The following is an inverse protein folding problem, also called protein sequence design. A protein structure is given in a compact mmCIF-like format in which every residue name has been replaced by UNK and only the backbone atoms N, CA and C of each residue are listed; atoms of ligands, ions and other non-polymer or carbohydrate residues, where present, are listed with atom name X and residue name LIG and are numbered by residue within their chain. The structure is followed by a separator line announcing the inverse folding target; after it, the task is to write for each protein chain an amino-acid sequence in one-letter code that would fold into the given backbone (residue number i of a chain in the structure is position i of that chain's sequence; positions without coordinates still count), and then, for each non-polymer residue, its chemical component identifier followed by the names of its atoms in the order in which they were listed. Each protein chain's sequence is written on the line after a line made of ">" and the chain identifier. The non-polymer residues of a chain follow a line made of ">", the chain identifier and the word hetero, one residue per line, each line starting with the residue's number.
data_IF_410646356549
#
_entry.id   IF_410646356549
#
_cell.length_a   1.000
_cell.length_b   1.000
_cell.length_c   1.000
_cell.angle_alpha   90.00
_cell.angle_beta   90.00
_cell.angle_gamma   90.00
#
_symmetry.space_group_name_H-M   'P 1'
#
loop_
_entity.id
_entity.type
_entity.pdbx_description
1 polymer ?
#
# COMPACT_ATOMS: atom_id res chain seq x y z
N UNK A 1 23.18 -26.46 17.17
CA UNK A 1 22.98 -25.54 16.54
C UNK A 1 23.99 -24.53 17.32
N UNK A 2 24.96 -23.47 16.49
CA UNK A 2 25.78 -23.15 18.27
C UNK A 2 25.05 -22.32 18.94
N UNK A 3 25.30 -21.63 19.97
CA UNK A 3 25.13 -21.10 20.98
C UNK A 3 25.61 -19.13 20.35
N UNK A 4 26.43 -19.57 19.64
CA UNK A 4 26.68 -17.66 18.79
C UNK A 4 25.22 -17.66 17.58
N UNK A 5 24.72 -18.62 16.93
CA UNK A 5 23.84 -18.98 15.86
C UNK A 5 22.45 -18.26 16.19
N UNK A 6 22.12 -19.81 17.50
CA UNK A 6 20.87 -18.78 18.69
C UNK A 6 20.21 -16.84 19.10
N UNK A 7 21.92 -16.57 19.06
CA UNK A 7 21.64 -15.40 19.64
C UNK A 7 21.64 -14.29 18.30
N UNK A 8 22.33 -14.77 17.34
CA UNK A 8 22.07 -14.22 16.01
C UNK A 8 20.79 -13.41 15.54
N UNK A 9 20.14 -15.27 15.37
CA UNK A 9 18.95 -15.44 15.58
C UNK A 9 17.64 -14.26 16.43
N UNK A 10 17.98 -14.51 17.43
CA UNK A 10 17.21 -13.61 18.13
C UNK A 10 17.31 -12.21 18.38
N UNK A 11 18.30 -11.89 18.23
CA UNK A 11 18.63 -10.50 18.38
C UNK A 11 18.17 -9.85 16.43
N UNK A 12 18.40 -10.44 15.61
CA UNK A 12 17.39 -9.96 14.14
C UNK A 12 16.10 -10.28 14.45
N UNK A 13 15.69 -11.10 15.10
CA UNK A 13 13.89 -11.55 15.82
C UNK A 13 13.43 -9.90 16.28
N UNK A 14 14.40 -9.85 17.23
CA UNK A 14 13.86 -8.38 17.92
C UNK A 14 14.12 -7.32 17.09
N UNK A 15 14.66 -7.16 15.92
CA UNK A 15 15.00 -6.02 15.04
C UNK A 15 13.62 -5.89 14.11
N UNK A 16 13.26 -7.33 13.75
CA UNK A 16 12.08 -7.60 12.59
C UNK A 16 10.63 -6.94 13.23
N UNK A 17 10.79 -7.16 15.01
CA UNK A 17 9.49 -6.90 15.97
C UNK A 17 9.24 -5.44 16.38
N UNK A 18 10.90 -4.90 16.12
CA UNK A 18 10.47 -3.39 16.36
C UNK A 18 10.08 -2.70 15.26
N UNK A 19 10.56 -2.91 13.88
CA UNK A 19 10.41 -2.75 13.03
C UNK A 19 8.93 -2.48 12.59
N UNK A 20 8.60 -3.84 12.84
CA UNK A 20 6.72 -3.97 12.60
C UNK A 20 6.20 -2.66 13.36
N UNK A 21 6.50 -2.32 14.66
CA UNK A 21 6.17 -1.56 15.68
C UNK A 21 5.66 -0.38 14.90
N UNK A 22 7.34 -0.38 14.80
CA UNK A 22 7.32 1.83 13.60
C UNK A 22 6.82 1.65 12.14
N UNK A 23 6.72 0.47 11.53
CA UNK A 23 5.71 0.67 10.35
C UNK A 23 4.77 0.78 10.73
N UNK A 24 4.02 0.01 11.60
CA UNK A 24 2.26 0.25 12.36
C UNK A 24 2.02 1.66 12.45
N UNK A 25 2.94 1.99 12.93
CA UNK A 25 3.16 3.73 13.99
C UNK A 25 2.95 4.20 12.57
N UNK A 26 3.40 4.15 11.27
CA UNK A 26 3.93 5.63 10.60
C UNK A 26 5.55 6.14 11.09
N UNK A 27 6.26 5.58 11.58
CA UNK A 27 7.55 6.16 12.23
C UNK A 27 8.55 5.41 11.27
N UNK A 28 8.54 6.33 9.92
CA UNK A 28 9.91 5.80 8.93
C UNK A 28 11.21 6.04 9.13
N UNK A 29 10.99 7.51 9.89
CA UNK A 29 12.80 7.49 10.44
C UNK A 29 13.11 6.65 11.40
N UNK A 30 12.72 5.93 12.47
CA UNK A 30 12.67 5.57 13.25
C UNK A 30 13.13 3.89 13.12
N UNK A 31 12.25 3.47 11.92
CA UNK A 31 12.20 2.42 11.53
C UNK A 31 13.58 2.25 10.18
N UNK A 32 13.84 3.52 9.84
CA UNK A 32 15.54 3.33 9.18
C UNK A 32 16.17 3.38 9.85
N UNK A 33 16.64 4.36 11.20
CA UNK A 33 17.75 3.72 12.12
C UNK A 33 17.94 3.07 12.57
N UNK A 34 16.87 1.93 12.81
CA UNK A 34 16.61 0.98 13.85
C UNK A 34 17.32 -0.37 12.60
N UNK A 35 17.28 -0.36 11.35
CA UNK A 35 17.39 -1.06 10.13
C UNK A 35 19.27 -0.76 9.86
N UNK A 36 19.69 0.42 9.86
CA UNK A 36 20.89 1.48 9.98
C UNK A 36 21.79 0.54 10.91
N UNK A 37 21.56 0.08 12.09
CA UNK A 37 21.62 -0.20 13.59
C UNK A 37 21.90 -1.76 13.26
N UNK A 38 20.68 -2.80 12.74
CA UNK A 38 20.96 -3.75 12.33
C UNK A 38 21.93 -4.12 11.21
N UNK A 39 22.18 -3.28 10.35
CA UNK A 39 23.10 -3.64 8.85
C UNK A 39 24.38 -3.44 9.64
N UNK A 40 24.41 -2.40 11.03
CA UNK A 40 25.96 -2.27 11.18
C UNK A 40 26.50 -3.48 11.82
N UNK A 41 25.80 -4.47 12.40
CA UNK A 41 25.74 -5.57 12.95
C UNK A 41 25.87 -6.86 12.59
N UNK A 42 24.76 -6.43 11.43
CA UNK A 42 24.99 -8.00 10.67
C UNK A 42 24.51 -7.43 8.98
N UNK A 43 25.65 -6.97 8.45
CA UNK A 43 25.41 -6.49 7.32
C UNK A 43 25.33 -7.21 5.89
N UNK A 44 25.60 -8.84 6.49
CA UNK A 44 25.85 -10.19 5.73
C UNK A 44 24.26 -10.84 5.71
N UNK A 45 23.49 -10.54 6.38
CA UNK A 45 22.26 -10.95 6.59
C UNK A 45 21.11 -10.67 5.59
N UNK A 46 20.19 -11.76 5.19
CA UNK A 46 19.60 -11.24 3.75
C UNK A 46 18.29 -10.48 4.39
N UNK A 47 17.81 -10.74 5.71
CA UNK A 47 16.55 -10.26 6.53
C UNK A 47 17.03 -8.94 6.57
N UNK A 48 18.26 -8.60 7.30
CA UNK A 48 18.38 -7.15 7.57
C UNK A 48 18.35 -6.57 6.19
N UNK A 49 19.20 -7.03 4.86
CA UNK A 49 19.61 -6.44 4.01
C UNK A 49 18.23 -5.89 3.00
N UNK A 50 17.12 -6.57 3.52
CA UNK A 50 15.94 -6.81 2.89
C UNK A 50 15.32 -5.50 3.76
N UNK A 51 15.25 -5.64 5.31
CA UNK A 51 14.97 -4.82 6.21
C UNK A 51 15.19 -3.36 5.94
N UNK A 52 16.76 -3.11 5.86
CA UNK A 52 16.89 -1.65 5.12
C UNK A 52 16.85 -0.97 3.91
N UNK A 53 16.93 -2.56 3.06
CA UNK A 53 16.49 -1.67 1.39
C UNK A 53 15.09 -1.20 1.31
N UNK A 54 13.94 -1.58 2.76
CA UNK A 54 12.57 -1.31 2.33
C UNK A 54 12.78 -0.13 3.28
N UNK A 55 13.22 0.14 4.53
CA UNK A 55 13.21 0.89 4.96
C UNK A 55 13.79 2.54 4.30
N UNK A 56 15.00 2.21 3.85
CA UNK A 56 15.00 3.67 2.51
C UNK A 56 14.08 3.90 1.32
N UNK A 57 13.13 2.82 0.93
CA UNK A 57 12.49 3.24 -0.02
C UNK A 57 10.95 3.65 0.70
N UNK A 58 11.02 3.36 1.85
CA UNK A 58 9.71 4.29 2.37
C UNK A 58 10.06 5.45 3.29
N UNK A 59 10.95 5.79 3.27
CA UNK A 59 11.26 7.15 3.46
C UNK A 59 11.77 8.34 2.37
N UNK A 60 11.95 7.21 1.23
CA UNK A 60 12.24 8.21 -0.02
C UNK A 60 10.93 8.85 0.14
N UNK A 61 11.25 10.36 -0.43
CA UNK A 61 10.43 10.87 -0.77
C UNK A 61 10.43 11.18 -2.78
N UNK A 62 9.16 10.91 -3.33
CA UNK A 62 9.58 10.72 -4.84
C UNK A 62 9.70 12.15 -5.20
N UNK A 63 10.26 12.44 -6.55
CA UNK A 63 11.44 11.52 -6.89
C UNK A 63 12.08 11.04 -6.25
N UNK A 64 12.78 9.78 -6.34
CA UNK A 64 14.04 9.02 -4.70
C UNK A 64 14.74 9.84 -5.39
N UNK A 65 15.99 10.59 -4.17
CA UNK A 65 16.67 11.59 -4.18
C UNK A 65 18.05 10.26 -4.45
N UNK A 66 18.80 10.65 -5.39
CA UNK A 66 20.09 10.14 -5.92
C UNK A 66 20.92 8.91 -5.15
N UNK A 67 21.34 9.13 -4.22
CA UNK A 67 22.16 8.74 -3.05
C UNK A 67 21.65 7.50 -2.54
N UNK A 68 20.07 7.91 -2.01
CA UNK A 68 19.09 6.74 -1.89
C UNK A 68 18.63 5.72 -2.63
N UNK A 69 18.41 6.11 -3.73
CA UNK A 69 18.27 4.94 -4.99
C UNK A 69 19.21 4.38 -5.36
N UNK A 70 20.65 4.88 -5.21
CA UNK A 70 21.86 4.14 -5.45
C UNK A 70 22.14 3.12 -4.15
N UNK A 71 21.85 3.44 -3.42
CA UNK A 71 21.76 2.75 -2.36
C UNK A 71 20.68 1.45 -2.15
N UNK A 72 19.25 1.85 -2.46
CA UNK A 72 18.72 0.74 -2.76
C UNK A 72 18.87 -0.50 -4.24
N UNK A 73 19.61 0.39 -4.69
CA UNK A 73 19.89 -0.84 -5.98
C UNK A 73 21.39 -1.30 -5.51
N UNK A 74 22.11 -0.92 -4.38
CA UNK A 74 23.55 -2.05 -4.29
C UNK A 74 22.55 -2.50 -3.02
N UNK A 75 21.74 -2.61 -2.43
CA UNK A 75 21.61 -3.25 -1.30
C UNK A 75 20.49 -4.46 -2.10
N UNK A 76 19.90 -4.17 -3.02
CA UNK A 76 18.86 -5.34 -3.68
C UNK A 76 19.39 -5.92 -4.78
N UNK A 77 20.88 -5.72 -5.05
CA UNK A 77 21.86 -6.62 -5.99
C UNK A 77 22.29 -7.26 -5.39
N UNK A 78 23.03 -6.58 -3.61
CA UNK A 78 23.68 -7.69 -2.55
C UNK A 78 22.67 -8.92 -2.40
N UNK A 79 21.26 -8.50 -2.04
CA UNK A 79 20.61 -9.63 -1.74
C UNK A 79 20.04 -10.57 -2.90
N UNK A 80 20.06 -10.00 -4.19
CA UNK A 80 19.74 -11.34 -5.01
C UNK A 80 20.94 -12.21 -5.35
N UNK A 81 21.99 -11.70 -5.47
CA UNK A 81 23.28 -11.95 -5.22
C UNK A 81 23.53 -13.51 -4.34
N UNK A 82 22.87 -13.10 -3.12
CA UNK A 82 23.31 -14.16 -1.96
C UNK A 82 22.30 -15.17 -1.16
N UNK A 83 20.87 -14.41 -1.17
CA UNK A 83 19.49 -14.97 -0.82
C UNK A 83 19.18 -16.52 -2.27
N UNK A 84 18.63 -17.33 -1.09
CA UNK A 84 18.26 -18.36 -1.69
C UNK A 84 16.28 -18.90 -1.53
N UNK A 85 15.76 -17.47 -0.79
CA UNK A 85 14.31 -17.35 -0.37
C UNK A 85 14.00 -16.68 -1.30
N UNK A 86 12.88 -17.27 -2.15
CA UNK A 86 12.41 -16.39 -3.16
C UNK A 86 11.61 -15.59 -3.06
N UNK A 87 10.98 -15.50 -1.52
CA UNK A 87 10.37 -14.21 -1.20
C UNK A 87 10.91 -13.14 -1.64
N UNK A 88 12.15 -13.06 -0.44
CA UNK A 88 12.98 -12.17 -0.58
C UNK A 88 13.50 -12.05 -1.97
N UNK A 89 13.49 -12.77 -2.70
CA UNK A 89 14.09 -12.67 -4.26
C UNK A 89 13.26 -11.50 -5.06
N UNK A 90 12.09 -12.08 -4.44
CA UNK A 90 10.83 -11.06 -5.68
C UNK A 90 10.99 -9.51 -5.06
N UNK A 91 11.06 -10.04 -3.51
CA UNK A 91 11.21 -8.36 -3.05
C UNK A 91 12.95 -7.00 -3.26
N UNK A 92 13.22 -7.76 -3.34
CA UNK A 92 14.51 -6.90 -4.19
C UNK A 92 13.96 -6.97 -5.87
N UNK A 93 13.33 -7.79 -6.71
CA UNK A 93 13.16 -7.54 -7.88
C UNK A 93 11.96 -6.28 -7.69
N UNK A 94 11.26 -6.15 -7.18
CA UNK A 94 10.33 -5.30 -7.42
C UNK A 94 10.95 -4.20 -6.60
N UNK A 95 11.78 -3.78 -5.65
CA UNK A 95 12.45 -2.48 -5.16
C UNK A 95 13.09 -1.69 -6.59
N UNK A 96 14.33 -3.33 -7.40
CA UNK A 96 14.88 -2.77 -8.19
C UNK A 96 14.04 -1.98 -9.17
N UNK A 97 12.80 -2.79 -10.14
CA UNK A 97 12.20 -2.45 -10.58
C UNK A 97 11.68 -1.02 -10.72
N UNK A 98 10.91 -1.11 -9.54
CA UNK A 98 10.34 0.74 -8.90
C UNK A 98 11.81 1.85 -8.86
N UNK A 99 12.46 1.57 -8.16
CA UNK A 99 14.18 2.42 -8.16
C UNK A 99 14.46 2.85 -9.71
N UNK A 100 14.50 1.95 -10.40
CA UNK A 100 14.92 1.75 -11.84
C UNK A 100 13.93 2.67 -12.48
N UNK A 101 12.84 2.53 -12.45
CA UNK A 101 11.52 2.99 -13.39
C UNK A 101 11.73 4.73 -13.23
N UNK A 102 12.41 5.48 -12.28
CA UNK A 102 12.93 6.80 -12.31
C UNK A 102 14.21 7.16 -13.10
N UNK A 103 15.14 5.91 -13.30
CA UNK A 103 16.38 6.26 -13.92
C UNK A 103 16.71 5.52 -15.09
N UNK A 104 16.58 4.82 -15.35
CA UNK A 104 16.86 3.93 -16.50
C UNK A 104 15.80 2.26 -16.75
N UNK A 105 14.60 3.08 -17.62
CA UNK A 105 13.80 2.08 -17.81
C UNK A 105 13.74 0.97 -18.79
N UNK A 106 14.90 0.53 -19.22
CA UNK A 106 15.22 -0.69 -19.80
C UNK A 106 15.91 -1.40 -18.18
N UNK A 107 16.93 -1.10 -17.59
CA UNK A 107 16.87 -1.93 -16.31
C UNK A 107 15.77 -2.37 -15.41
N UNK A 108 14.24 -1.22 -15.15
CA UNK A 108 13.22 -1.29 -14.23
C UNK A 108 12.58 -2.46 -15.19
N UNK A 109 12.81 -2.80 -16.94
CA UNK A 109 12.14 -3.94 -17.66
C UNK A 109 12.75 -5.43 -17.42
N UNK A 110 14.17 -4.53 -17.20
CA UNK A 110 15.15 -5.93 -17.42
C UNK A 110 14.77 -6.84 -15.77
N UNK A 111 15.01 -6.10 -14.78
CA UNK A 111 14.21 -6.62 -13.47
C UNK A 111 12.99 -7.19 -13.24
N UNK A 112 11.80 -6.73 -13.60
CA UNK A 112 10.47 -7.29 -14.18
C UNK A 112 10.45 -8.56 -14.64
N UNK A 113 11.42 -8.44 -15.75
CA UNK A 113 10.80 -9.86 -16.86
C UNK A 113 11.67 -11.15 -15.94
N UNK A 114 12.34 -10.48 -14.64
CA UNK A 114 13.32 -11.88 -13.87
C UNK A 114 12.11 -12.58 -12.88
N UNK A 115 10.64 -11.59 -12.80
CA UNK A 115 9.97 -12.22 -11.70
C UNK A 115 9.07 -13.23 -12.88
N UNK A 116 8.54 -14.11 -12.03
CA UNK A 116 7.27 -15.61 -11.70
C UNK A 116 6.26 -14.53 -12.92
N UNK A 117 5.87 -15.58 -13.58
CA UNK A 117 4.62 -15.30 -14.51
C UNK A 117 3.24 -15.63 -14.01
N UNK A 118 2.20 -14.45 -14.04
CA UNK A 118 1.13 -14.28 -13.34
C UNK A 118 0.65 -15.57 -13.28
N UNK A 119 0.34 -16.66 -13.95
CA UNK A 119 -0.14 -17.91 -13.74
C UNK A 119 0.50 -19.06 -13.03
N UNK A 120 1.72 -18.66 -12.54
CA UNK A 120 2.73 -19.67 -11.72
C UNK A 120 2.84 -18.99 -10.32
N UNK A 121 1.61 -18.21 -9.67
CA UNK A 121 2.16 -17.57 -8.78
C UNK A 121 2.01 -18.50 -7.45
N UNK A 122 2.39 -18.16 -6.15
CA UNK A 122 2.14 -19.34 -5.20
C UNK A 122 0.60 -19.50 -4.75
N UNK A 123 0.56 -17.57 -4.84
CA UNK A 123 -0.58 -17.76 -4.63
C UNK A 123 -2.02 -18.61 -5.21
N UNK A 124 -1.58 -18.62 -6.30
CA UNK A 124 -2.72 -19.20 -7.39
C UNK A 124 -2.47 -20.49 -6.75
N UNK A 125 -1.31 -21.64 -7.41
CA UNK A 125 -1.27 -22.60 -7.16
C UNK A 125 -1.89 -23.16 -5.35
N UNK A 126 -1.15 -22.73 -4.45
CA UNK A 126 -2.24 -22.96 -3.12
C UNK A 126 -3.52 -22.95 -2.94
N UNK A 127 -4.30 -21.87 -3.68
CA UNK A 127 -5.47 -21.36 -4.53
C UNK A 127 -6.36 -23.01 -4.49
N UNK A 128 -5.57 -23.53 -5.36
CA UNK A 128 -5.90 -24.42 -6.57
C UNK A 128 -5.50 -26.26 -6.02
N UNK A 129 -4.53 -26.17 -5.09
CA UNK A 129 -4.03 -27.72 -4.40
C UNK A 129 -4.86 -27.39 -2.98
N UNK A 130 -5.26 -26.39 -2.46
CA UNK A 130 -5.48 -26.88 -0.59
C UNK A 130 -6.86 -27.26 -0.93
N UNK A 131 -6.86 -28.49 -0.32
CA UNK A 131 -9.01 -28.52 0.30
C UNK A 131 -9.55 -28.14 1.29
N UNK A 132 -10.79 -28.11 1.10
CA UNK A 132 -11.48 -27.73 2.78
C UNK A 132 -11.67 -26.31 2.84
N UNK A 133 -11.51 -25.63 4.86
CA UNK A 133 -11.61 -24.40 5.03
C UNK A 133 -10.23 -23.60 4.24
N UNK A 134 -8.95 -24.45 4.56
CA UNK A 134 -7.76 -23.74 4.33
C UNK A 134 -7.73 -23.36 2.75
N UNK A 135 -8.33 -24.12 1.76
CA UNK A 135 -8.52 -24.28 0.47
C UNK A 135 -9.12 -22.85 -0.21
N UNK A 136 -10.54 -23.11 0.55
CA UNK A 136 -11.48 -21.69 0.94
C UNK A 136 -11.20 -20.44 1.31
N UNK A 137 -10.15 -20.42 2.36
CA UNK A 137 -9.44 -19.18 3.05
C UNK A 137 -8.53 -18.69 1.72
N UNK A 138 -7.63 -19.82 0.72
CA UNK A 138 -6.57 -19.22 0.29
C UNK A 138 -6.90 -19.13 -1.26
N UNK A 139 -8.58 -19.47 -1.60
CA UNK A 139 -9.06 -19.00 -2.85
C UNK A 139 -9.48 -17.68 -2.41
N UNK A 140 -9.60 -17.46 -1.23
CA UNK A 140 -10.74 -15.91 -0.64
C UNK A 140 -9.93 -14.79 -0.66
N UNK A 141 -8.77 -15.28 -0.32
CA UNK A 141 -7.37 -14.50 -0.37
C UNK A 141 -6.49 -14.13 -1.68
N UNK A 142 -6.57 -15.15 -2.40
CA UNK A 142 -6.33 -15.00 -4.16
C UNK A 142 -7.15 -13.84 -4.68
N UNK A 143 -8.43 -14.16 -4.42
CA UNK A 143 -9.81 -13.39 -5.13
C UNK A 143 -9.48 -11.58 -4.90
N UNK A 144 -9.35 -11.66 -3.04
CA UNK A 144 -9.12 -10.30 -2.47
C UNK A 144 -7.74 -9.63 -3.45
N UNK A 145 -6.52 -10.46 -3.40
CA UNK A 145 -5.59 -9.76 -3.98
C UNK A 145 -5.41 -9.68 -5.11
N UNK A 146 -6.36 -10.31 -6.26
CA UNK A 146 -6.74 -9.81 -7.58
C UNK A 146 -7.57 -8.61 -8.01
N UNK A 147 -8.49 -8.44 -7.27
CA UNK A 147 -9.22 -7.77 -6.69
C UNK A 147 -8.76 -5.77 -6.55
N UNK A 148 -7.82 -6.20 -5.36
CA UNK A 148 -6.93 -4.93 -4.98
C UNK A 148 -5.82 -4.65 -5.98
N UNK A 149 -5.32 -5.80 -7.00
CA UNK A 149 -4.46 -5.72 -7.94
C UNK A 149 -5.30 -5.40 -9.34
N UNK A 150 -6.25 -5.17 -9.39
CA UNK A 150 -7.03 -4.92 -10.95
C UNK A 150 -7.35 -3.43 -10.41
N UNK A 151 -7.70 -2.99 -9.25
CA UNK A 151 -8.33 -1.81 -8.83
C UNK A 151 -7.19 -0.46 -9.13
N UNK A 152 -5.92 -0.95 -8.69
CA UNK A 152 -4.94 -0.22 -7.94
C UNK A 152 -4.13 -0.13 -9.82
N UNK A 153 -4.26 -1.46 -10.50
CA UNK A 153 -3.88 -1.44 -12.34
C UNK A 153 -4.73 0.24 -12.65
N UNK A 154 -5.92 -0.23 -12.39
CA UNK A 154 -6.92 1.30 -13.23
C UNK A 154 -6.65 1.98 -12.82
N UNK A 155 -6.11 2.63 -11.54
CA UNK A 155 -5.18 4.02 -11.47
C UNK A 155 -4.44 4.15 -12.07
N UNK A 156 -3.13 2.83 -12.29
CA UNK A 156 -2.05 3.31 -12.74
C UNK A 156 -1.87 3.37 -14.19
N UNK A 157 -3.56 2.86 -15.19
CA UNK A 157 -3.47 3.53 -16.26
C UNK A 157 -3.44 4.31 -16.90
N UNK A 158 -4.65 5.47 -15.69
CA UNK A 158 -4.85 6.74 -16.35
C UNK A 158 -3.73 7.29 -16.11
N UNK A 159 -2.19 7.31 -15.56
CA UNK A 159 -1.19 7.69 -15.45
C UNK A 159 -0.42 7.49 -16.88
N UNK A 160 -0.76 6.80 -17.36
CA UNK A 160 0.16 6.13 -18.83
C UNK A 160 0.25 7.05 -19.51
N UNK A 161 -1.45 7.65 -19.67
CA UNK A 161 -1.78 8.92 -21.08
C UNK A 161 -2.19 9.82 -20.67
N UNK A 162 -2.36 10.65 -21.80
CA UNK A 162 -3.69 11.56 -21.34
C UNK A 162 -5.21 10.70 -21.75
N UNK A 163 -5.69 10.64 -20.34
CA UNK A 163 -7.00 10.23 -20.40
C UNK A 163 -7.93 11.74 -20.65
N UNK A 164 -9.21 11.62 -20.69
CA UNK A 164 -9.94 12.80 -20.65
C UNK A 164 -10.81 12.40 -18.88
N UNK A 165 -11.07 13.69 -18.45
CA UNK A 165 -11.85 13.48 -17.15
C UNK A 165 -12.67 12.42 -17.07
N UNK A 166 -13.52 12.29 -17.66
CA UNK A 166 -14.47 11.05 -17.98
C UNK A 166 -14.15 9.83 -17.65
N UNK A 167 -12.46 9.43 -18.44
CA UNK A 167 -12.53 7.94 -18.94
C UNK A 167 -11.97 7.37 -17.65
N UNK A 168 -11.11 8.68 -16.96
CA UNK A 168 -10.55 8.85 -15.71
C UNK A 168 -11.41 8.27 -14.61
N UNK A 169 -12.46 9.12 -14.62
CA UNK A 169 -13.50 9.10 -13.64
C UNK A 169 -14.41 7.50 -13.47
N UNK A 170 -14.29 6.56 -14.94
CA UNK A 170 -14.92 5.38 -15.62
C UNK A 170 -13.96 4.80 -14.91
N UNK A 171 -12.58 4.52 -15.33
CA UNK A 171 -11.65 3.64 -14.15
C UNK A 171 -11.44 3.84 -13.14
N UNK A 172 -11.91 4.80 -12.31
CA UNK A 172 -11.65 4.85 -10.77
C UNK A 172 -13.16 4.17 -10.42
N UNK A 173 -14.54 4.78 -10.83
CA UNK A 173 -15.68 3.84 -10.35
C UNK A 173 -15.80 2.49 -10.90
N UNK A 174 -14.89 1.76 -11.90
CA UNK A 174 -14.45 0.36 -11.84
C UNK A 174 -13.60 -0.20 -10.74
N UNK A 175 -12.27 0.17 -10.40
CA UNK A 175 -11.97 0.32 -9.50
C UNK A 175 -12.66 0.08 -7.97
N UNK A 176 -13.74 1.36 -7.93
CA UNK A 176 -14.65 0.72 -6.29
C UNK A 176 -15.38 -0.11 -6.90
N UNK A 177 -16.34 -0.39 -7.73
CA UNK A 177 -16.76 -0.71 -7.95
C UNK A 177 -16.62 -2.65 -7.78
N UNK A 178 -15.59 -3.07 -8.30
CA UNK A 178 -15.26 -4.07 -8.23
C UNK A 178 -14.99 -4.35 -6.43
N UNK A 179 -14.43 -3.44 -5.88
CA UNK A 179 -14.08 -3.78 -4.31
C UNK A 179 -15.37 -3.86 -3.47
N UNK A 180 -16.01 -2.88 -4.04
CA UNK A 180 -17.70 -2.94 -3.06
C UNK A 180 -18.94 -3.98 -3.35
N UNK A 181 -17.98 -4.67 -4.19
CA UNK A 181 -18.71 -5.85 -5.04
C UNK A 181 -18.25 -7.20 -4.11
N UNK A 182 -16.50 -6.95 -3.84
CA UNK A 182 -16.09 -8.05 -3.33
C UNK A 182 -16.70 -8.20 -1.42
N UNK A 183 -16.85 -6.85 -0.92
CA UNK A 183 -17.24 -6.58 0.51
C UNK A 183 -18.49 -6.07 0.12
N UNK A 184 -19.60 -6.96 -0.43
CA UNK A 184 -20.92 -6.42 -0.49
C UNK A 184 -22.00 -6.45 0.50
N UNK A 185 -22.01 -6.83 1.81
CA UNK A 185 -22.05 -6.02 2.80
C UNK A 185 -21.89 -4.94 3.57
N UNK A 186 -20.88 -3.68 2.82
CA UNK A 186 -20.14 -3.25 3.52
C UNK A 186 -19.14 -2.49 4.65
N UNK A 187 -18.86 -4.11 4.73
CA UNK A 187 -17.29 -4.24 5.92
C UNK A 187 -16.48 -4.52 5.05
N UNK A 188 -15.50 -3.64 4.67
CA UNK A 188 -14.63 -2.85 3.64
C UNK A 188 -13.40 -3.42 4.51
N UNK A 189 -13.19 -3.39 5.40
CA UNK A 189 -11.43 -3.51 6.32
C UNK A 189 -10.64 -2.46 5.80
N UNK A 190 -9.65 -3.11 5.30
CA UNK A 190 -8.23 -2.20 4.76
C UNK A 190 -8.41 -1.84 3.52
N UNK A 191 -10.08 -2.12 2.55
CA UNK A 191 -10.04 -1.59 1.56
C UNK A 191 -10.47 0.08 2.02
N UNK A 192 -10.95 0.36 2.57
CA UNK A 192 -11.54 1.97 2.83
C UNK A 192 -10.69 2.86 2.60
N UNK A 193 -9.45 2.73 2.56
CA UNK A 193 -8.07 3.25 2.43
C UNK A 193 -8.30 3.65 0.86
N UNK A 194 -8.64 2.57 -0.01
CA UNK A 194 -8.70 2.69 -1.52
C UNK A 194 -9.93 3.46 -1.94
N UNK A 195 -10.89 2.79 -1.12
CA UNK A 195 -12.03 3.40 -1.64
C UNK A 195 -12.01 5.37 -1.44
N UNK A 196 -11.48 5.50 -0.10
CA UNK A 196 -11.35 6.73 -0.05
C UNK A 196 -10.19 7.84 -0.88
N UNK A 197 -9.03 6.98 -1.72
CA UNK A 197 -8.23 7.21 -2.64
C UNK A 197 -8.93 7.77 -3.52
N UNK A 198 -9.96 6.77 -4.39
CA UNK A 198 -10.20 6.61 -5.82
C UNK A 198 -11.42 7.63 -5.76
N UNK A 199 -12.53 7.59 -4.48
CA UNK A 199 -13.66 8.77 -4.39
C UNK A 199 -12.77 10.24 -4.62
N UNK A 200 -11.97 10.35 -3.62
CA UNK A 200 -10.83 11.55 -3.84
C UNK A 200 -10.18 11.87 -5.30
N UNK A 201 -9.85 10.71 -6.27
CA UNK A 201 -9.63 11.32 -7.68
C UNK A 201 -10.31 11.52 -8.61
N UNK A 202 -11.86 10.96 -7.64
CA UNK A 202 -12.83 11.29 -8.89
C UNK A 202 -13.55 13.02 -8.63
N UNK A 203 -13.20 12.94 -7.47
CA UNK A 203 -13.46 14.53 -6.82
C UNK A 203 -12.39 15.97 -7.29
N UNK A 204 -11.48 15.34 -7.56
CA UNK A 204 -10.38 15.91 -8.78
C UNK A 204 -10.74 16.31 -9.78
N UNK A 205 -11.01 15.03 -10.39
CA UNK A 205 -11.51 15.67 -11.70
C UNK A 205 -12.94 15.92 -12.23
N UNK A 206 -13.69 16.22 -11.34
CA UNK A 206 -14.83 16.77 -10.96
C UNK A 206 -14.48 18.70 -10.41
N UNK A 207 -13.75 18.52 -9.69
CA UNK A 207 -13.45 19.82 -9.43
C UNK A 207 -12.54 20.56 -10.52
N UNK A 208 -11.45 19.74 -11.59
CA UNK A 208 -10.85 20.15 -12.84
C UNK A 208 -12.06 20.48 -14.03
N UNK A 209 -13.26 19.98 -13.65
CA UNK A 209 -14.47 20.43 -14.80
C UNK A 209 -15.22 21.19 -14.11
N UNK A 210 -15.11 22.26 -12.84
CA UNK A 210 -16.05 23.12 -12.11
C UNK A 210 -17.65 22.14 -11.85
N UNK A 211 -17.54 20.87 -11.25
CA UNK A 211 -19.01 20.65 -11.18
C UNK A 211 -19.17 20.44 -9.43
N UNK A 212 -19.58 21.59 -9.03
CA UNK A 212 -19.51 21.59 -7.21
C UNK A 212 -20.54 20.54 -6.96
N UNK A 213 -21.42 20.23 -7.49
CA UNK A 213 -22.16 18.84 -6.80
C UNK A 213 -21.82 18.04 -6.89
N UNK A 214 -20.94 17.39 -7.93
CA UNK A 214 -20.10 16.09 -8.02
C UNK A 214 -18.94 16.28 -7.32
N UNK A 215 -18.54 17.10 -7.31
CA UNK A 215 -17.08 17.22 -6.22
C UNK A 215 -17.22 17.04 -4.68
N UNK A 216 -18.32 17.95 -3.95
CA UNK A 216 -18.91 17.70 -2.96
C UNK A 216 -19.11 16.26 -2.94
N UNK A 217 -20.46 15.67 -3.67
CA UNK A 217 -20.92 14.20 -3.23
C UNK A 217 -19.44 13.01 -3.05
N UNK A 218 -18.50 13.44 -4.46
CA UNK A 218 -17.42 12.32 -4.15
C UNK A 218 -16.48 12.47 -3.21
N UNK A 219 -16.26 14.22 -2.35
CA UNK A 219 -15.65 14.26 -1.45
C UNK A 219 -16.15 13.68 -0.18
N UNK A 220 -17.79 13.73 0.05
CA UNK A 220 -18.39 13.49 0.79
C UNK A 220 -17.87 11.57 0.96
N UNK A 221 -18.15 10.94 -0.10
CA UNK A 221 -18.12 9.59 -0.01
C UNK A 221 -16.31 9.25 0.60
N UNK A 222 -15.33 10.25 -0.37
CA UNK A 222 -14.07 9.66 0.42
C UNK A 222 -13.54 9.99 1.54
N UNK A 223 -14.22 11.18 2.39
CA UNK A 223 -14.06 11.35 4.01
C UNK A 223 -15.14 10.12 4.14
N UNK A 224 -15.83 9.89 4.33
CA UNK A 224 -16.76 8.98 4.60
C UNK A 224 -16.08 7.71 4.99
N UNK A 225 -15.13 7.08 3.69
CA UNK A 225 -14.20 5.77 4.00
C UNK A 225 -13.02 6.41 4.53
N UNK A 226 -12.53 7.61 4.80
CA UNK A 226 -11.08 8.42 5.72
C UNK A 226 -11.65 7.64 6.94
N UNK A 227 -12.99 8.15 7.75
CA UNK A 227 -13.61 8.04 8.69
C UNK A 227 -13.63 6.55 9.18
N UNK A 228 -13.93 5.57 8.25
CA UNK A 228 -14.09 3.96 8.21
C UNK A 228 -12.87 3.59 8.67
N UNK A 229 -11.75 3.83 7.64
CA UNK A 229 -10.48 3.44 8.04
C UNK A 229 -9.60 3.61 9.32
N UNK A 230 -9.73 5.27 9.56
CA UNK A 230 -9.55 5.68 10.69
C UNK A 230 -9.53 5.37 12.08
N UNK A 231 -11.00 4.79 11.97
CA UNK A 231 -11.83 4.10 12.89
C UNK A 231 -11.30 2.73 12.72
N UNK A 232 -11.07 1.94 12.00
CA UNK A 232 -10.88 0.73 11.95
C UNK A 232 -10.11 -0.40 13.52
N UNK A 233 -10.55 -1.44 13.74
CA UNK A 233 -9.91 -2.28 14.86
C UNK A 233 -10.19 -3.71 14.23
N UNK A 234 -9.21 -4.57 14.62
CA UNK A 234 -9.11 -6.06 14.27
C UNK A 234 -10.60 -6.52 14.37
N UNK A 235 -10.95 -7.93 13.02
CA UNK A 235 -11.94 -7.55 12.08
C UNK A 235 -12.11 -8.80 12.01
N UNK A 236 -13.48 -9.88 11.71
CA UNK A 236 -13.39 -11.00 10.78
C UNK A 236 -14.36 -10.05 9.64
N UNK A 237 -13.73 -10.33 8.40
CA UNK A 237 -14.97 -10.12 7.40
C UNK A 237 -16.03 -10.97 6.82
N UNK A 238 -17.30 -10.63 6.60
CA UNK A 238 -18.39 -11.15 6.94
C UNK A 238 -18.90 -11.51 5.72
N UNK A 239 -18.82 -10.85 4.51
CA UNK A 239 -19.38 -10.84 2.84
C UNK A 239 -18.85 -11.85 2.48
N UNK A 240 -19.71 -13.23 1.80
CA UNK A 240 -19.55 -14.56 1.06
C UNK A 240 -18.45 -14.59 0.77
N UNK A 241 -17.68 -13.72 0.06
CA UNK A 241 -16.31 -13.37 -1.09
C UNK A 241 -14.91 -13.52 0.08
N UNK A 242 -15.14 -13.06 0.94
CA UNK A 242 -13.88 -12.87 1.85
C UNK A 242 -14.04 -13.43 3.50
N UNK A 243 -14.98 -14.19 3.83
CA UNK A 243 -15.47 -14.54 5.03
C UNK A 243 -15.00 -15.27 6.40
N UNK A 244 -13.92 -16.13 5.15
CA UNK A 244 -12.46 -16.86 5.86
C UNK A 244 -11.24 -15.43 6.08
N UNK A 245 -11.35 -14.63 5.74
CA UNK A 245 -10.39 -13.66 6.06
C UNK A 245 -10.59 -12.89 7.49
N UNK A 246 -9.72 -11.86 7.81
CA UNK A 246 -9.75 -11.52 8.88
C UNK A 246 -8.48 -10.03 9.04
N UNK A 247 -8.65 -9.22 9.16
CA UNK A 247 -8.32 -7.88 9.61
C UNK A 247 -7.50 -7.75 10.66
N UNK A 248 -6.27 -7.66 10.80
CA UNK A 248 -5.67 -7.02 12.52
C UNK A 248 -4.95 -6.02 11.92
N UNK A 249 -5.31 -5.15 12.93
CA UNK A 249 -4.28 -3.75 12.52
C UNK A 249 -2.88 -4.09 12.75
N UNK A 250 -2.31 -4.84 13.13
CA UNK A 250 -1.07 -4.77 13.81
C UNK A 250 -0.17 -5.17 12.46
N UNK A 251 -0.99 -6.03 11.70
CA UNK A 251 -0.15 -6.53 10.36
C UNK A 251 -0.39 -5.33 9.19
N UNK A 252 -0.82 -4.22 9.21
CA UNK A 252 -0.43 -3.19 8.52
C UNK A 252 0.52 -2.02 8.90
N UNK A 253 1.26 -1.84 7.95
CA UNK A 253 1.85 -0.47 7.62
C UNK A 253 1.29 0.79 6.93
N UNK A 254 1.76 1.79 7.50
CA UNK A 254 2.12 3.26 7.29
C UNK A 254 3.05 3.79 7.04
N UNK A 255 2.83 4.99 5.74
CA UNK A 255 3.86 5.45 5.15
C UNK A 255 4.14 7.25 5.79
N UNK A 256 3.23 7.19 6.74
CA UNK A 256 2.53 8.59 6.97
C UNK A 256 1.92 8.45 8.46
N UNK A 257 2.48 9.76 9.24
CA UNK A 257 2.00 10.11 10.85
C UNK A 257 0.46 10.31 10.42
N UNK A 258 -0.24 10.21 11.87
CA UNK A 258 -1.60 10.20 12.39
C UNK A 258 -2.64 9.26 11.39
N UNK A 259 -4.15 9.49 10.97
CA UNK A 259 -4.51 8.48 10.36
C UNK A 259 -5.08 8.99 8.81
N UNK A 260 -6.06 8.11 8.30
CA UNK A 260 -7.03 8.51 7.27
C UNK A 260 -7.29 10.39 7.09
N UNK A 261 -7.62 10.53 8.02
CA UNK A 261 -8.45 12.03 8.28
C UNK A 261 -7.43 12.45 8.32
N UNK A 262 -6.14 12.76 8.87
CA UNK A 262 -4.83 13.61 8.39
C UNK A 262 -4.63 14.25 7.15
N UNK A 263 -4.80 12.81 6.78
CA UNK A 263 -4.14 13.01 5.03
C UNK A 263 -5.55 13.57 4.02
N UNK A 264 -6.53 13.11 4.40
CA UNK A 264 -7.73 13.89 3.86
C UNK A 264 -8.11 15.14 3.37
N UNK A 265 -7.85 16.02 5.34
CA UNK A 265 -7.31 17.51 5.64
C UNK A 265 -6.24 18.03 4.58
N UNK A 266 -5.39 17.30 4.41
CA UNK A 266 -4.12 17.97 4.03
C UNK A 266 -4.38 18.15 2.45
N UNK A 267 -5.74 16.70 1.99
CA UNK A 267 -5.55 16.66 0.64
C UNK A 267 -6.77 18.04 0.48
N UNK A 268 -7.31 18.15 1.19
CA UNK A 268 -8.57 19.27 0.97
C UNK A 268 -8.57 20.52 0.89
N UNK A 269 -6.79 21.05 1.44
CA UNK A 269 -6.51 22.28 1.31
C UNK A 269 -6.17 22.18 -0.17
N UNK A 270 -5.98 21.45 -0.85
CA UNK A 270 -5.61 21.94 -2.63
C UNK A 270 -6.28 22.80 -3.29
N UNK A 271 -5.76 23.58 -4.16
CA UNK A 271 -6.26 24.96 -4.60
C UNK A 271 -7.39 24.35 -5.20
N UNK A 272 -7.54 23.52 -6.06
CA UNK A 272 -8.60 23.20 -7.31
C UNK A 272 -10.23 22.94 -6.58
N UNK A 273 -10.10 23.27 -4.96
CA UNK A 273 -11.10 22.71 -4.13
C UNK A 273 -11.93 24.10 -3.65
N UNK A 274 -11.10 25.22 -3.88
CA UNK A 274 -11.27 26.81 -3.46
C UNK A 274 -12.97 27.17 -3.79
N UNK A 275 -13.22 26.51 -5.13
CA UNK A 275 -14.56 26.85 -5.78
C UNK A 275 -15.60 26.27 -4.84
N UNK A 276 -15.72 25.49 -3.83
CA UNK A 276 -16.38 24.67 -2.78
C UNK A 276 -15.95 24.98 -2.16
N UNK A 277 -15.21 25.90 -1.45
CA UNK A 277 -14.76 26.23 -0.19
C UNK A 277 -15.81 26.19 1.10
N UNK A 278 -16.76 27.56 0.49
CA UNK A 278 -17.59 28.14 1.05
C UNK A 278 -19.06 27.31 1.78
N UNK A 279 -18.84 26.51 0.69
CA UNK A 279 -19.87 25.36 0.58
C UNK A 279 -20.13 24.55 2.46
N UNK A 280 -21.65 24.66 2.82
CA UNK A 280 -21.79 24.05 3.77
C UNK A 280 -21.54 22.74 3.79
N UNK A 281 -21.94 22.54 2.72
CA UNK A 281 -21.42 20.76 2.82
C UNK A 281 -19.64 20.34 2.89
N UNK A 282 -19.03 21.54 2.11
CA UNK A 282 -17.40 21.27 2.55
C UNK A 282 -16.95 21.52 3.86
N UNK A 283 -17.66 22.75 4.35
CA UNK A 283 -17.05 22.56 6.08
C UNK A 283 -17.89 21.80 6.82
N UNK A 284 -19.01 21.21 6.58
CA UNK A 284 -19.27 19.78 7.14
C UNK A 284 -18.06 18.70 6.88
N UNK A 285 -17.55 18.54 5.86
CA UNK A 285 -16.77 17.37 5.46
C UNK A 285 -15.15 17.80 6.59
N UNK A 286 -15.23 18.95 6.90
CA UNK A 286 -13.72 19.31 7.66
C UNK A 286 -14.40 18.91 8.39
N UNK A 287 -15.06 19.43 9.34
CA UNK A 287 -15.41 19.57 11.08
C UNK A 287 -15.50 17.98 11.35
N UNK A 288 -16.30 16.83 10.02
CA UNK A 288 -15.98 15.34 10.37
C UNK A 288 -14.42 14.91 10.31
N UNK A 289 -13.88 15.35 9.51
CA UNK A 289 -12.51 14.80 9.10
C UNK A 289 -11.54 15.49 10.98
N UNK A 290 -11.49 16.32 11.31
CA UNK A 290 -11.17 16.70 12.16
C UNK A 290 -11.66 16.77 13.84
N UNK A 291 -12.55 15.98 14.01
CA UNK A 291 -12.59 14.86 14.83
C UNK A 291 -12.96 13.65 14.83
N UNK A 292 -12.11 12.88 13.78
CA UNK A 292 -11.50 12.12 13.72
C UNK A 292 -10.22 11.42 13.11
N UNK A 293 -9.47 13.14 13.23
CA UNK A 293 -8.12 12.94 12.98
C UNK A 293 -7.23 12.83 14.75
N UNK A 294 -6.05 12.14 14.23
CA UNK A 294 -5.10 11.84 15.15
C UNK A 294 -4.09 13.09 15.90
#
# INVERSE_FOLDING_TARGET
>A
MCVDQVRVEEAIAEYERQAAIYQNNGENEKNLELWEQAYAEFPNDCRVIEGLMFAINRDAVYPCPKDKAERIISLGEKLLRKTTDSGQRANALQCLCHTYDGIDKEKALYYADMCGGFYVTREELRATILDGEDGVRECQSYIASLIHTAAITALHMTAKISFSHKEKIEAFRFAIDIMERLYADGNVGFCASYLSLFYSMIASEYAQMHDSQKTLDALAESCRYAVIEANLKDMDYTAPMVNRLKYKKADTSKNYKGNACNLRLKALENRQFDFVREEDAFRKLIVMLEQNAE
#
